data_IF_119521857073
#
_entry.id   IF_119521857073
#
_cell.length_a   1.000
_cell.length_b   1.000
_cell.length_c   1.000
_cell.angle_alpha   90.00
_cell.angle_beta   90.00
_cell.angle_gamma   90.00
#
_symmetry.space_group_name_H-M   'P 1'
#
loop_
_entity.id
_entity.type
_entity.pdbx_description
1 polymer ?
#
# COMPACT_ATOMS: atom_id res chain seq x y z
N UNK A 1 1.46 6.52 13.21
CA UNK A 1 1.19 7.01 11.64
C UNK A 1 -0.02 7.17 11.40
N UNK A 2 -0.63 8.04 11.14
CA UNK A 2 -2.60 8.02 10.93
C UNK A 2 -2.72 8.98 10.02
N UNK A 3 -3.67 8.32 9.42
CA UNK A 3 -4.48 8.84 7.76
C UNK A 3 -4.66 10.06 8.86
N UNK A 4 -4.88 11.17 8.17
CA UNK A 4 -5.00 12.14 8.54
C UNK A 4 -6.89 12.78 7.29
N UNK A 5 -5.91 12.32 6.05
CA UNK A 5 -7.41 12.14 5.00
C UNK A 5 -7.64 11.23 4.00
N UNK A 6 -8.82 11.18 3.71
CA UNK A 6 -8.95 10.14 2.41
C UNK A 6 -9.84 10.69 1.22
N UNK A 7 -9.24 10.71 -0.20
CA UNK A 7 -10.07 10.81 -1.32
C UNK A 7 -10.58 9.57 -2.41
N UNK A 8 -11.20 9.33 -2.11
CA UNK A 8 -11.39 8.01 -3.40
C UNK A 8 -11.85 9.05 -5.19
N UNK A 9 -11.04 8.85 -6.03
CA UNK A 9 -10.75 9.23 -7.61
C UNK A 9 -11.75 7.88 -8.50
N UNK A 10 -12.90 8.17 -8.97
CA UNK A 10 -13.44 7.41 -9.87
C UNK A 10 -13.00 7.07 -11.06
N UNK A 11 -12.12 8.32 -11.57
CA UNK A 11 -12.10 8.40 -12.87
C UNK A 11 -10.55 9.24 -13.27
N UNK A 12 -10.55 9.73 -14.03
CA UNK A 12 -9.37 10.72 -14.16
C UNK A 12 -9.17 12.02 -13.18
N UNK A 13 -8.10 12.80 -12.35
CA UNK A 13 -8.18 13.12 -11.73
C UNK A 13 -6.96 13.63 -12.25
N UNK A 14 -6.32 14.99 -10.94
CA UNK A 14 -4.96 15.28 -10.96
C UNK A 14 -3.54 14.31 -11.05
N UNK A 15 -3.85 13.45 -10.44
CA UNK A 15 -3.02 11.93 -10.00
C UNK A 15 -2.83 11.09 -10.95
N UNK A 16 -4.21 10.32 -11.69
CA UNK A 16 -4.27 9.76 -12.27
C UNK A 16 -5.67 9.64 -13.58
N UNK A 17 -5.13 9.17 -14.54
CA UNK A 17 -6.10 9.11 -15.75
C UNK A 17 -7.42 7.76 -15.33
N UNK A 18 -7.15 7.21 -14.30
CA UNK A 18 -7.74 5.63 -14.04
C UNK A 18 -8.18 6.04 -12.14
N UNK A 19 -8.54 4.92 -11.90
CA UNK A 19 -9.17 5.22 -10.21
C UNK A 19 -7.78 5.30 -9.34
N UNK A 20 -7.94 5.61 -8.46
CA UNK A 20 -6.98 6.24 -7.58
C UNK A 20 -7.77 6.48 -6.10
N UNK A 21 -7.11 6.24 -4.92
CA UNK A 21 -7.08 6.31 -3.59
C UNK A 21 -5.96 7.29 -3.20
N UNK A 22 -6.26 7.95 -2.71
CA UNK A 22 -5.18 9.40 -2.03
C UNK A 22 -5.37 9.40 -0.36
N UNK A 23 -4.22 9.30 -0.02
CA UNK A 23 -4.38 9.21 2.14
C UNK A 23 -3.37 9.81 1.86
N UNK A 24 -3.75 11.20 2.82
CA UNK A 24 -2.92 12.02 3.95
C UNK A 24 -2.40 11.37 4.72
N UNK A 25 -0.78 11.20 4.90
CA UNK A 25 -0.62 10.00 5.94
C UNK A 25 0.45 11.17 6.46
N UNK A 26 0.10 11.25 8.10
CA UNK A 26 0.72 11.26 9.18
C UNK A 26 1.50 10.70 9.76
N UNK A 27 2.96 10.58 9.63
CA UNK A 27 3.99 9.79 10.30
C UNK A 27 4.33 10.13 11.65
N UNK A 28 3.95 11.33 12.49
CA UNK A 28 4.08 12.17 13.65
C UNK A 28 5.73 11.85 13.80
N UNK A 29 5.98 10.91 14.74
CA UNK A 29 7.57 10.62 15.10
C UNK A 29 8.50 9.66 14.15
N UNK A 30 7.85 8.92 13.23
CA UNK A 30 8.51 8.03 12.39
C UNK A 30 9.30 8.65 11.19
N UNK A 31 8.39 10.13 10.77
CA UNK A 31 9.35 11.03 10.13
C UNK A 31 10.67 11.05 10.28
N UNK A 32 11.57 10.77 11.80
CA UNK A 32 12.79 10.16 11.91
C UNK A 32 13.16 9.04 11.44
N UNK A 33 12.39 8.59 11.07
CA UNK A 33 12.83 6.49 11.04
C UNK A 33 12.57 5.97 9.72
N UNK A 34 12.92 6.33 8.40
CA UNK A 34 13.33 5.98 6.78
C UNK A 34 13.73 4.39 7.71
N UNK A 35 13.43 3.49 6.53
CA UNK A 35 14.15 2.59 6.49
C UNK A 35 15.18 2.16 6.79
N UNK A 36 16.51 2.52 6.24
CA UNK A 36 17.72 2.34 6.87
C UNK A 36 18.05 2.63 7.71
N UNK A 37 17.38 3.76 8.76
CA UNK A 37 17.30 3.70 10.37
C UNK A 37 16.52 2.79 10.91
N UNK A 38 15.34 2.18 10.27
CA UNK A 38 14.72 1.13 11.20
C UNK A 38 15.33 0.12 10.84
N UNK A 39 16.30 -0.26 9.84
CA UNK A 39 17.70 -1.34 9.21
C UNK A 39 16.85 -2.91 8.93
N UNK A 40 17.73 -3.62 8.56
CA UNK A 40 17.64 -5.18 7.67
C UNK A 40 16.44 -5.61 8.26
N UNK A 41 16.60 -6.19 9.61
CA UNK A 41 15.48 -6.66 10.38
C UNK A 41 13.61 -5.95 9.95
N UNK A 42 13.75 -4.89 9.71
CA UNK A 42 12.35 -4.31 9.72
C UNK A 42 12.11 -4.64 8.08
N UNK A 43 12.80 -4.50 7.09
CA UNK A 43 12.82 -4.66 5.96
C UNK A 43 12.92 -6.37 5.01
N UNK A 44 13.46 -7.39 6.21
CA UNK A 44 13.08 -8.61 6.32
C UNK A 44 12.14 -9.36 6.77
N UNK A 45 11.97 -8.76 7.67
CA UNK A 45 10.23 -8.71 8.04
C UNK A 45 8.86 -8.40 6.90
N UNK A 46 8.93 -7.43 6.63
CA UNK A 46 7.97 -7.27 5.59
C UNK A 46 8.13 -7.71 4.51
N UNK A 47 9.68 -8.20 3.53
CA UNK A 47 9.55 -9.91 2.89
C UNK A 47 8.65 -10.59 2.81
N UNK A 48 9.05 -11.19 4.08
CA UNK A 48 8.63 -11.82 4.87
C UNK A 48 7.06 -12.50 4.51
N UNK A 49 6.57 -11.15 5.01
CA UNK A 49 5.24 -10.78 5.17
C UNK A 49 4.41 -10.80 3.62
N UNK A 50 5.40 -10.27 2.86
CA UNK A 50 4.54 -9.78 1.35
C UNK A 50 6.15 -10.30 0.67
N UNK A 51 5.99 -11.50 0.09
CA UNK A 51 7.07 -11.69 -0.67
C UNK A 51 6.97 -10.86 -2.63
N UNK A 52 5.53 -10.81 -2.42
CA UNK A 52 5.60 -9.88 -4.33
C UNK A 52 5.92 -9.21 -4.38
N UNK A 53 6.10 -7.93 -3.29
CA UNK A 53 6.88 -7.14 -3.01
C UNK A 53 8.31 -6.83 -3.44
N UNK A 54 8.78 -7.99 -3.64
CA UNK A 54 10.36 -8.49 -4.80
C UNK A 54 10.04 -8.66 -6.00
N UNK A 55 8.80 -7.79 -6.69
CA UNK A 55 8.67 -7.92 -8.09
C UNK A 55 8.55 -6.14 -8.78
N UNK A 56 8.41 -5.55 -7.24
CA UNK A 56 8.08 -4.22 -7.72
C UNK A 56 9.54 -3.49 -7.79
N UNK A 57 9.60 -2.75 -8.96
CA UNK A 57 10.54 -2.12 -9.75
C UNK A 57 11.12 -0.51 -8.69
N UNK A 58 9.83 0.09 -8.41
CA UNK A 58 9.76 0.93 -7.72
C UNK A 58 10.75 1.98 -9.02
N UNK A 59 11.76 2.68 -8.23
CA UNK A 59 12.22 4.07 -9.25
C UNK A 59 13.02 3.22 -9.84
N UNK A 60 13.57 2.51 -10.14
CA UNK A 60 15.00 1.47 -10.53
C UNK A 60 13.85 0.68 -11.69
N UNK A 61 12.42 0.35 -11.80
CA UNK A 61 11.96 -0.27 -13.08
C UNK A 61 12.50 -1.39 -13.31
N UNK A 62 12.89 -2.15 -12.52
CA UNK A 62 13.34 -3.57 -12.40
C UNK A 62 12.99 -4.51 -10.99
N UNK A 63 13.05 -5.64 -11.41
CA UNK A 63 12.03 -6.54 -10.07
C UNK A 63 13.65 -6.37 -8.67
N UNK A 64 13.06 -5.87 -7.89
CA UNK A 64 13.82 -5.63 -6.25
C UNK A 64 13.92 -4.25 -6.07
N UNK A 65 14.07 -3.84 -7.14
CA UNK A 65 14.00 -2.35 -7.27
C UNK A 65 13.27 -1.35 -5.67
N UNK A 66 12.41 -1.97 -5.11
CA UNK A 66 11.69 -1.41 -3.98
C UNK A 66 12.57 -1.59 -3.14
N UNK A 67 13.08 -3.27 -2.91
CA UNK A 67 13.95 -3.47 -1.83
C UNK A 67 15.12 -3.09 -1.47
N UNK A 68 15.77 -2.75 -2.56
CA UNK A 68 16.89 -1.97 -2.84
C UNK A 68 16.79 -0.59 -2.43
N UNK A 69 15.69 0.27 -2.66
CA UNK A 69 15.27 1.31 -2.57
C UNK A 69 15.30 1.62 -1.30
N UNK A 70 15.21 0.52 0.09
CA UNK A 70 14.58 0.38 1.07
C UNK A 70 16.23 0.75 1.95
N UNK A 71 16.94 0.03 1.13
CA UNK A 71 18.09 -0.52 2.04
C UNK A 71 19.24 0.48 1.50
N UNK A 72 19.57 1.31 0.37
CA UNK A 72 20.39 2.28 0.35
C UNK A 72 20.26 3.77 0.93
N UNK A 73 21.62 4.52 1.04
CA UNK A 73 21.31 5.38 1.29
C UNK A 73 20.57 5.54 3.08
N UNK A 74 19.59 6.36 3.09
CA UNK A 74 18.89 6.46 4.31
C UNK A 74 17.78 5.47 4.03
N UNK A 75 17.24 4.85 3.22
CA UNK A 75 16.28 4.22 2.33
C UNK A 75 15.04 5.03 1.82
N UNK A 76 13.97 4.72 2.53
CA UNK A 76 12.68 5.68 2.08
C UNK A 76 11.51 5.67 3.43
N UNK A 77 10.97 6.64 3.15
CA UNK A 77 9.70 6.88 4.47
C UNK A 77 8.56 5.72 4.31
N UNK A 78 8.31 5.77 5.30
CA UNK A 78 6.86 4.90 5.86
C UNK A 78 5.58 5.18 4.22
N UNK A 79 5.25 6.50 4.23
CA UNK A 79 4.18 6.66 3.65
C UNK A 79 4.26 6.28 2.07
N UNK A 80 5.91 6.16 1.48
CA UNK A 80 6.05 5.13 0.27
C UNK A 80 6.46 3.83 0.40
N UNK A 81 6.37 3.07 1.61
CA UNK A 81 6.24 2.16 1.76
C UNK A 81 5.06 1.60 1.96
N UNK A 82 3.92 2.37 2.83
CA UNK A 82 2.65 2.46 2.22
C UNK A 82 1.73 2.17 1.06
N UNK A 83 2.37 3.10 0.23
CA UNK A 83 1.91 2.89 -1.29
C UNK A 83 2.27 1.67 -1.56
N UNK A 84 3.43 0.98 -1.72
CA UNK A 84 3.93 -0.65 -2.44
C UNK A 84 3.14 -1.30 -1.83
N UNK A 85 3.16 -1.14 -0.18
CA UNK A 85 2.48 -2.13 0.56
C UNK A 85 0.83 -2.58 -0.15
N UNK A 86 -0.01 -1.30 0.09
CA UNK A 86 -1.47 -1.46 -0.67
C UNK A 86 -1.62 -1.65 -2.20
N UNK A 87 -0.65 -1.43 -2.83
CA UNK A 87 -0.99 -2.08 -4.19
C UNK A 87 -0.68 -3.73 -4.02
N UNK A 88 0.07 -4.42 -3.46
CA UNK A 88 0.97 -5.89 -3.19
C UNK A 88 -0.75 -6.25 -2.48
N UNK A 89 -1.35 -6.26 -1.47
CA UNK A 89 -2.29 -6.23 -1.32
C UNK A 89 -3.48 -6.24 -1.81
N UNK A 90 -3.87 -5.96 -2.93
CA UNK A 90 -4.45 -6.12 -3.87
C UNK A 90 -3.91 -7.00 -4.39
N UNK A 91 -3.11 -6.93 -5.01
CA UNK A 91 -2.38 -8.06 -6.21
C UNK A 91 -2.49 -9.88 -5.73
N UNK A 92 -2.37 -9.68 -4.14
CA UNK A 92 -1.92 -11.31 -3.13
C UNK A 92 -3.71 -11.32 -3.44
N UNK A 93 -4.84 -10.78 -3.64
CA UNK A 93 -6.36 -10.68 -3.58
C UNK A 93 -6.66 -10.89 -4.89
N UNK A 94 -5.73 -11.19 -6.14
CA UNK A 94 -6.11 -11.24 -7.55
C UNK A 94 -6.67 -10.17 -8.51
N UNK A 95 -5.77 -9.00 -8.06
CA UNK A 95 -5.93 -7.82 -8.97
C UNK A 95 -4.73 -7.54 -9.49
N UNK A 96 -4.83 -6.84 -10.47
CA UNK A 96 -3.70 -6.17 -11.18
C UNK A 96 -2.69 -4.89 -11.53
N UNK A 97 -3.26 -4.39 -10.15
CA UNK A 97 -2.96 -2.69 -9.99
C UNK A 97 -1.51 -2.25 -9.68
N UNK A 98 -0.90 -1.17 -10.59
CA UNK A 98 0.77 -1.16 -10.49
C UNK A 98 1.08 0.15 -10.05
N UNK A 99 -0.13 0.99 -10.22
CA UNK A 99 0.36 2.60 -9.75
C UNK A 99 0.46 3.21 -8.49
N UNK A 100 1.44 3.85 -8.45
CA UNK A 100 1.90 4.42 -6.80
C UNK A 100 2.73 5.86 -6.88
N UNK A 101 2.02 6.36 -6.25
CA UNK A 101 2.92 7.69 -5.61
C UNK A 101 3.09 8.30 -4.55
N UNK A 102 3.47 8.59 -4.20
CA UNK A 102 4.49 9.46 -3.32
C UNK A 102 5.14 10.77 -2.97
N UNK A 103 4.15 11.96 -2.37
CA UNK A 103 4.71 12.95 -2.10
C UNK A 103 4.59 13.06 -1.18
N UNK A 104 5.96 14.50 -0.66
CA UNK A 104 5.74 15.37 0.58
C UNK A 104 4.48 16.41 0.58
N UNK A 105 3.04 16.20 2.09
CA UNK A 105 2.59 16.79 1.27
C UNK A 105 2.39 18.31 2.08
N UNK A 106 3.67 19.09 2.65
CA UNK A 106 3.99 20.74 3.04
C UNK A 106 5.09 20.33 4.17
N UNK A 107 4.15 19.93 5.49
CA UNK A 107 3.76 19.99 6.48
C UNK A 107 5.09 18.88 6.87
N UNK A 108 6.50 19.28 7.35
CA UNK A 108 7.15 17.35 8.08
C UNK A 108 6.16 16.58 8.72
N UNK A 109 6.92 15.32 8.08
CA UNK A 109 5.76 14.29 8.12
C UNK A 109 4.70 13.95 7.69
N UNK A 110 4.00 14.24 7.02
CA UNK A 110 3.15 14.61 6.22
C UNK A 110 3.35 14.36 5.00
N UNK A 111 2.51 13.07 4.02
CA UNK A 111 2.57 12.48 3.00
C UNK A 111 1.49 12.14 2.16
N UNK A 112 1.19 12.85 0.95
CA UNK A 112 0.39 12.16 -0.15
C UNK A 112 0.58 11.13 -0.81
N UNK A 113 0.20 9.87 -0.08
CA UNK A 113 0.43 8.36 -0.44
C UNK A 113 -0.99 8.41 -1.83
N UNK A 114 -0.99 7.95 -3.01
CA UNK A 114 -1.69 8.07 -3.70
C UNK A 114 -1.49 6.64 -4.76
N UNK A 115 -2.46 5.65 -5.08
CA UNK A 115 -2.48 4.40 -5.28
C UNK A 115 -3.32 3.88 -6.00
N UNK A 116 -3.57 3.13 -7.08
CA UNK A 116 -4.41 2.32 -7.98
C UNK A 116 -5.49 1.43 -6.83
N UNK A 117 -6.38 1.50 -7.55
CA UNK A 117 -7.16 0.53 -7.40
C UNK A 117 -8.08 0.09 -8.53
N UNK A 118 -8.59 -1.23 -8.17
CA UNK A 118 -9.42 -2.08 -9.19
C UNK A 118 -10.60 -2.00 -8.28
N UNK A 119 -11.11 -2.49 -7.06
CA UNK A 119 -12.21 -2.72 -6.13
C UNK A 119 -11.90 -1.18 -5.55
N UNK A 120 -13.29 -0.41 -5.11
CA UNK A 120 -12.84 0.52 -4.23
C UNK A 120 -12.56 0.45 -2.92
N UNK A 121 -13.36 -0.57 -2.43
CA UNK A 121 -13.67 -1.14 -0.76
C UNK A 121 -12.52 -2.00 -0.82
N UNK A 122 -11.59 -2.79 -1.76
CA UNK A 122 -10.88 -3.46 -1.44
C UNK A 122 -9.57 -2.47 -1.00
N UNK A 123 -9.29 -1.70 -2.48
CA UNK A 123 -8.46 -0.52 -1.94
C UNK A 123 -8.36 -0.15 -1.02
N UNK A 124 -9.68 0.58 -0.26
CA UNK A 124 -9.44 1.21 0.87
C UNK A 124 -8.98 0.52 1.98
N UNK A 125 -9.44 -1.17 2.21
CA UNK A 125 -9.36 -1.92 2.98
C UNK A 125 -7.76 -2.55 3.03
N UNK A 126 -6.88 -2.48 1.74
CA UNK A 126 -5.67 -2.38 1.60
C UNK A 126 -4.60 -1.24 2.25
N UNK A 127 -5.00 -0.17 2.08
CA UNK A 127 -4.15 0.80 3.01
C UNK A 127 -4.99 1.18 4.03
N UNK A 128 -5.78 0.59 4.96
CA UNK A 128 -6.14 0.21 6.04
C UNK A 128 -4.95 -0.94 6.81
N UNK A 129 -4.90 -1.62 6.15
CA UNK A 129 -4.33 -3.37 6.52
C UNK A 129 -3.18 -2.92 6.41
N UNK A 130 -2.50 -2.31 5.30
CA UNK A 130 -1.15 -2.00 4.97
C UNK A 130 -0.61 -1.54 6.14
N UNK A 131 -1.24 -0.33 6.73
CA UNK A 131 -0.43 0.78 8.01
C UNK A 131 -0.30 -0.31 9.25
N UNK A 132 -2.20 -1.63 8.88
CA UNK A 132 -1.40 -2.18 10.67
C UNK A 132 -0.65 -2.95 10.21
N UNK A 133 -0.07 -3.63 8.94
CA UNK A 133 0.89 -4.35 8.83
C UNK A 133 2.13 -3.70 9.19
N UNK A 134 2.41 -3.00 8.11
CA UNK A 134 3.82 -1.60 8.67
C UNK A 134 3.97 -1.24 10.01
N UNK A 135 3.10 -1.50 10.86
CA UNK A 135 2.85 -0.35 12.54
C UNK A 135 2.91 -1.91 13.16
N UNK A 136 2.54 -2.99 12.75
CA UNK A 136 2.97 -4.43 13.50
C UNK A 136 4.49 -4.85 13.39
N UNK A 137 5.21 -4.33 12.16
CA UNK A 137 6.52 -4.67 12.19
C UNK A 137 7.86 -4.05 13.04
N UNK A 138 7.08 -2.60 13.49
CA UNK A 138 8.11 -1.98 13.86
C UNK A 138 7.99 -2.00 15.54
N UNK A 139 9.81 -1.66 15.63
CA UNK A 139 9.90 -2.03 16.84
C UNK A 139 8.96 -1.58 18.51
N UNK A 140 9.09 -2.09 19.42
CA UNK A 140 7.41 -2.08 20.01
C UNK A 140 8.12 -0.56 20.35
N UNK A 141 9.03 0.40 21.29
CA UNK A 141 9.27 1.49 21.42
C UNK A 141 9.04 2.38 19.98
N UNK A 142 8.80 2.10 19.05
CA UNK A 142 8.39 3.34 17.74
C UNK A 142 6.65 3.07 17.54
N UNK A 143 6.31 1.68 18.11
CA UNK A 143 4.96 1.14 17.57
C UNK A 143 4.15 2.32 18.43
N UNK A 144 3.08 2.86 17.34
CA UNK A 144 2.29 3.99 18.08
C UNK A 144 1.06 3.43 18.95
N UNK A 145 0.24 3.68 20.16
CA UNK A 145 -0.55 3.04 20.62
C UNK A 145 -1.77 2.70 20.26
N UNK A 146 -2.34 1.53 20.01
CA UNK A 146 -3.01 1.23 19.77
C UNK A 146 -3.28 1.19 18.04
N UNK A 147 -2.14 1.04 17.53
CA UNK A 147 -2.05 1.09 15.98
C UNK A 147 -2.32 -0.30 15.63
N UNK A 148 -1.70 -1.47 16.57
CA UNK A 148 -2.36 -2.98 16.52
C UNK A 148 -3.01 -3.84 17.50
N UNK A 149 -4.27 -4.06 17.48
CA UNK A 149 -5.10 -4.45 18.28
C UNK A 149 -4.03 -5.67 19.38
N UNK A 150 -4.81 -6.35 20.04
CA UNK A 150 -4.28 -6.94 21.38
C UNK A 150 -5.03 -9.07 20.30
N UNK A 151 -4.05 -9.74 20.16
CA UNK A 151 -4.47 -10.59 19.41
C UNK A 151 -4.26 -10.34 17.90
N UNK A 152 -3.77 -9.54 17.62
CA UNK A 152 -3.60 -9.27 16.05
C UNK A 152 -2.81 -10.02 15.35
N UNK A 153 -3.03 -10.48 14.03
CA UNK A 153 -2.47 -11.68 13.79
C UNK A 153 -1.99 -11.68 12.07
N UNK A 154 -0.87 -11.19 11.70
CA UNK A 154 -0.69 -11.17 10.12
C UNK A 154 -1.55 -12.07 9.39
N UNK A 155 -1.22 -13.64 9.59
CA UNK A 155 -1.55 -14.52 8.69
C UNK A 155 -3.17 -13.92 8.80
N UNK A 156 -3.46 -14.48 9.35
CA UNK A 156 -5.12 -14.13 9.87
C UNK A 156 -5.94 -12.80 9.12
N UNK A 157 -5.19 -11.95 9.07
CA UNK A 157 -5.71 -10.28 8.92
C UNK A 157 -5.55 -10.63 7.22
N UNK A 158 -4.16 -11.20 6.36
CA UNK A 158 -4.42 -11.30 5.32
C UNK A 158 -5.40 -12.31 4.61
N UNK A 159 -6.09 -13.56 5.47
CA UNK A 159 -6.88 -14.62 4.80
C UNK A 159 -7.98 -14.11 4.91
N UNK A 160 -8.14 -13.26 5.98
CA UNK A 160 -9.56 -12.14 5.81
C UNK A 160 -9.95 -10.90 4.82
N UNK A 161 -8.60 -10.45 4.67
CA UNK A 161 -8.71 -9.53 3.48
C UNK A 161 -8.92 -9.91 1.96
N UNK A 162 -8.16 -11.17 2.07
CA UNK A 162 -8.07 -12.27 0.07
C UNK A 162 -9.65 -12.87 0.57
N UNK A 163 -10.19 -13.15 1.72
CA UNK A 163 -11.74 -13.31 1.44
C UNK A 163 -13.08 -12.32 1.11
N UNK A 164 -12.31 -11.55 1.95
CA UNK A 164 -13.20 -10.00 1.47
C UNK A 164 -13.18 -9.42 -0.01
N UNK A 165 -12.04 -9.47 -0.16
CA UNK A 165 -11.97 -9.20 -2.04
C UNK A 165 -12.31 -10.66 -2.93
N UNK A 166 -12.50 -11.32 -2.34
CA UNK A 166 -12.63 -12.64 -3.11
C UNK A 166 -14.23 -12.79 -3.31
N UNK A 167 -14.91 -11.97 -2.21
CA UNK A 167 -16.24 -11.79 -1.88
C UNK A 167 -16.97 -10.90 -2.97
N UNK A 168 -16.28 -9.40 -3.30
CA UNK A 168 -16.96 -8.26 -4.05
C UNK A 168 -16.15 -8.87 -5.74
N UNK A 169 -15.15 -9.92 -5.76
CA UNK A 169 -14.89 -9.87 -7.41
C UNK A 169 -15.78 -10.09 -7.87
N UNK A 170 -16.00 -9.15 -9.07
CA UNK A 170 -16.53 -10.17 -10.28
C UNK A 170 -16.93 -11.22 -10.80
N UNK A 171 -18.14 -11.91 -10.86
CA UNK A 171 -18.26 -12.81 -11.73
C UNK A 171 -17.04 -13.11 -13.02
N UNK A 172 -16.66 -14.25 -13.79
CA UNK A 172 -16.07 -14.04 -14.82
C UNK A 172 -16.48 -13.72 -15.76
N UNK A 173 -17.55 -13.49 -16.04
CA UNK A 173 -18.74 -13.11 -17.28
C UNK A 173 -18.73 -12.11 -16.94
N UNK A 174 -18.99 -10.70 -15.82
CA UNK A 174 -19.03 -9.51 -15.65
C UNK A 174 -17.47 -9.00 -16.13
N UNK A 175 -16.53 -9.45 -14.95
CA UNK A 175 -15.05 -9.44 -15.19
C UNK A 175 -14.85 -8.93 -16.62
N UNK A 176 -15.37 -9.92 -17.70
CA UNK A 176 -14.42 -9.78 -18.94
C UNK A 176 -15.64 -8.41 -19.81
N UNK A 177 -16.57 -8.50 -19.79
CA UNK A 177 -16.72 -7.41 -20.03
C UNK A 177 -16.49 -6.40 -19.39
N UNK A 178 -16.44 -5.73 -18.58
CA UNK A 178 -15.53 -4.75 -17.96
C UNK A 178 -14.25 -4.65 -18.07
N UNK A 179 -13.61 -5.47 -18.46
CA UNK A 179 -12.16 -5.49 -19.36
C UNK A 179 -12.36 -5.14 -20.64
N UNK A 180 -13.25 -5.72 -21.37
CA UNK A 180 -13.31 -5.40 -22.88
C UNK A 180 -14.05 -3.75 -22.84
N UNK A 181 -14.42 -3.36 -22.23
CA UNK A 181 -14.81 -1.83 -21.99
C UNK A 181 -14.15 -1.24 -21.54
N UNK A 182 -13.18 -1.41 -20.32
CA UNK A 182 -11.65 -0.36 -19.90
C UNK A 182 -10.88 -0.23 -21.66
N UNK A 183 -10.56 -1.62 -21.93
CA UNK A 183 -9.66 -1.58 -23.32
C UNK A 183 -10.46 -0.68 -24.69
N UNK A 184 -11.58 -0.69 -24.45
CA UNK A 184 -12.22 0.54 -25.58
C UNK A 184 -12.29 2.02 -25.18
N UNK A 185 -11.52 2.08 -23.78
CA UNK A 185 -11.50 3.33 -23.14
C UNK A 185 -13.13 4.02 -22.68
N UNK A 186 -14.01 3.07 -22.92
CA UNK A 186 -15.36 3.04 -21.71
C UNK A 186 -15.59 2.92 -20.33
N UNK A 187 -15.70 4.15 -19.48
CA UNK A 187 -15.97 3.71 -18.66
C UNK A 187 -16.92 3.26 -17.35
#
# INVERSE_FOLDING_TARGET
MRILDRSVYVGPSLHAHFPVIRLDLDLGPLEEWPTGRLGSAYIDALAAALPGLAEHGCSYNAPGGFFRRMREDEGTWLGHVLEHVAIELQNIAGEAVTFGKTRSAGPPGVYTVVYEYAQRDEGIAAGELGLRLLSSLLPERLRPPGAVPEGWSWPEARDQFIRFAQRRALGPSTASLVRAAQERGIP
#
